data_IF_132811750604
#
_entry.id   IF_132811750604
#
_cell.length_a   1.000
_cell.length_b   1.000
_cell.length_c   1.000
_cell.angle_alpha   90.00
_cell.angle_beta   90.00
_cell.angle_gamma   90.00
#
_symmetry.space_group_name_H-M   'P 1'
#
loop_
_entity.id
_entity.type
_entity.pdbx_description
1 polymer ?
#
# COMPACT_ATOMS: atom_id res chain seq x y z
N UNK A 1 -55.69 0.85 30.94
CA UNK A 1 -54.76 0.30 29.65
C UNK A 1 -54.49 1.56 29.71
N UNK A 2 -52.83 1.69 29.41
CA UNK A 2 -52.49 2.80 28.90
C UNK A 2 -52.23 2.75 27.14
N UNK A 3 -52.09 3.64 26.91
CA UNK A 3 -51.89 4.34 25.44
C UNK A 3 -50.71 4.95 25.35
N UNK A 4 -49.35 5.07 25.94
CA UNK A 4 -47.90 5.43 25.65
C UNK A 4 -48.14 5.74 23.70
N UNK A 5 -48.39 7.21 23.53
CA UNK A 5 -47.93 7.36 22.07
C UNK A 5 -46.94 8.52 22.79
N UNK A 6 -45.98 7.36 22.03
CA UNK A 6 -44.35 7.81 21.33
C UNK A 6 -44.40 8.99 20.36
N UNK A 7 -44.22 10.26 20.87
CA UNK A 7 -44.21 11.13 19.26
C UNK A 7 -42.67 10.91 19.27
N UNK A 8 -42.40 10.72 18.38
CA UNK A 8 -41.15 9.97 17.56
C UNK A 8 -40.72 11.87 17.06
N UNK A 9 -39.89 12.99 17.50
CA UNK A 9 -39.46 13.79 17.21
C UNK A 9 -37.86 12.74 16.20
N UNK A 10 -37.81 12.79 15.18
CA UNK A 10 -36.84 12.35 14.29
C UNK A 10 -36.71 13.84 13.99
N UNK A 11 -35.31 13.85 13.53
CA UNK A 11 -34.04 15.25 12.84
C UNK A 11 -35.26 16.19 12.17
N UNK A 12 -35.29 17.59 13.11
CA UNK A 12 -35.51 18.63 11.96
C UNK A 12 -34.63 19.70 13.46
N UNK A 13 -33.31 20.46 13.16
CA UNK A 13 -33.08 21.75 13.89
C UNK A 13 -33.50 22.80 12.58
N UNK A 14 -34.36 22.70 12.60
CA UNK A 14 -34.77 24.29 11.78
C UNK A 14 -36.39 24.25 12.52
N UNK A 15 -36.77 25.35 13.20
CA UNK A 15 -37.20 26.08 13.53
C UNK A 15 -38.46 25.85 14.57
N UNK A 16 -38.13 25.13 15.63
CA UNK A 16 -39.47 25.19 16.71
C UNK A 16 -39.09 25.29 17.55
N UNK A 17 -39.20 26.11 18.11
CA UNK A 17 -39.01 26.89 19.66
C UNK A 17 -39.99 25.66 20.48
N UNK A 18 -39.52 25.01 21.31
CA UNK A 18 -40.42 24.04 22.20
C UNK A 18 -40.87 25.05 23.76
N UNK A 19 -41.94 25.32 23.29
CA UNK A 19 -42.67 26.18 24.59
C UNK A 19 -43.55 25.32 25.20
N UNK A 20 -42.69 25.05 26.65
CA UNK A 20 -43.34 24.10 27.76
C UNK A 20 -44.54 25.21 28.70
N UNK A 21 -45.55 24.22 28.53
CA UNK A 21 -46.96 25.68 28.85
C UNK A 21 -47.25 24.20 30.09
N UNK A 22 -46.88 24.97 31.20
CA UNK A 22 -47.59 24.99 32.84
C UNK A 22 -48.42 26.07 33.13
N UNK A 23 -49.53 25.21 33.33
CA UNK A 23 -50.20 26.16 33.51
C UNK A 23 -50.83 26.76 34.89
N UNK A 24 -50.30 27.67 35.31
CA UNK A 24 -50.37 28.55 36.14
C UNK A 24 -49.93 30.19 36.48
N UNK A 25 -50.72 31.53 36.20
CA UNK A 25 -50.63 32.99 36.30
C UNK A 25 -49.27 33.57 35.66
N UNK A 26 -50.07 34.11 35.07
CA UNK A 26 -49.08 34.95 33.70
C UNK A 26 -47.80 35.86 34.28
N UNK A 27 -46.68 35.78 33.35
CA UNK A 27 -45.93 35.98 33.11
C UNK A 27 -44.72 36.07 32.10
N UNK A 28 -44.93 36.38 30.55
CA UNK A 28 -43.92 35.63 29.95
C UNK A 28 -42.58 36.53 29.97
N UNK A 29 -41.68 36.01 30.70
CA UNK A 29 -40.45 36.17 30.49
C UNK A 29 -39.74 34.71 30.25
N UNK A 30 -39.43 35.02 28.77
CA UNK A 30 -39.06 33.96 28.17
C UNK A 30 -37.12 33.84 28.27
N UNK A 31 -36.40 33.35 29.16
CA UNK A 31 -35.40 33.51 28.86
C UNK A 31 -35.17 32.10 27.99
N UNK A 32 -34.31 32.44 27.32
CA UNK A 32 -33.83 30.96 26.28
C UNK A 32 -32.75 30.75 26.70
N UNK A 33 -32.77 29.41 27.70
CA UNK A 33 -31.42 28.62 28.00
C UNK A 33 -30.00 29.15 27.34
N UNK A 34 -29.41 29.45 27.54
CA UNK A 34 -28.17 29.37 26.35
C UNK A 34 -26.87 27.93 26.31
N UNK A 35 -27.69 27.29 27.80
CA UNK A 35 -26.91 26.33 27.64
C UNK A 35 -27.25 24.17 26.32
N UNK A 36 -28.45 25.17 25.99
CA UNK A 36 -29.31 24.32 24.96
C UNK A 36 -28.56 24.79 23.37
N UNK A 37 -28.21 25.88 23.45
CA UNK A 37 -27.62 26.79 22.19
C UNK A 37 -26.27 26.21 21.92
N UNK A 38 -25.59 26.08 22.94
CA UNK A 38 -24.25 25.88 22.88
C UNK A 38 -23.78 24.24 22.90
N UNK A 39 -24.89 23.56 23.18
CA UNK A 39 -24.76 21.97 23.21
C UNK A 39 -25.01 21.04 21.71
N UNK A 40 -25.65 22.12 21.40
CA UNK A 40 -26.16 22.16 20.02
C UNK A 40 -25.30 22.11 18.79
N UNK A 41 -24.17 23.56 19.39
CA UNK A 41 -23.21 23.96 18.50
C UNK A 41 -21.84 23.56 18.43
N UNK A 42 -22.29 22.74 19.60
CA UNK A 42 -20.39 22.27 20.24
C UNK A 42 -20.54 20.49 19.19
N UNK A 43 -21.82 19.84 19.05
CA UNK A 43 -21.93 18.48 18.34
C UNK A 43 -21.30 18.80 16.73
N UNK A 44 -22.42 19.91 16.20
CA UNK A 44 -21.73 20.55 14.71
C UNK A 44 -20.24 20.27 14.73
N UNK A 45 -19.44 21.03 15.38
CA UNK A 45 -17.60 21.11 15.52
C UNK A 45 -17.31 19.61 15.85
N UNK A 46 -17.90 19.34 16.77
CA UNK A 46 -17.41 17.59 17.09
C UNK A 46 -17.61 16.74 15.89
N UNK A 47 -18.59 17.00 14.95
CA UNK A 47 -18.59 16.40 13.67
C UNK A 47 -17.96 16.62 12.38
N UNK A 48 -17.88 17.61 12.51
CA UNK A 48 -16.79 18.48 11.66
C UNK A 48 -15.47 18.17 11.99
N UNK A 49 -15.03 18.10 13.14
CA UNK A 49 -13.39 17.28 13.77
C UNK A 49 -13.12 15.88 12.90
N UNK A 50 -14.40 15.13 13.81
CA UNK A 50 -14.74 13.61 13.18
C UNK A 50 -14.41 13.07 11.69
N UNK A 51 -15.21 14.06 11.11
CA UNK A 51 -14.96 13.98 9.20
C UNK A 51 -13.72 14.53 8.96
N UNK A 52 -12.87 15.27 9.88
CA UNK A 52 -11.50 15.92 9.13
C UNK A 52 -11.03 14.61 9.60
N UNK A 53 -10.86 13.88 10.34
CA UNK A 53 -9.53 12.58 10.84
C UNK A 53 -10.07 11.38 10.32
N UNK A 54 -11.20 11.59 9.50
CA UNK A 54 -11.58 10.11 8.54
C UNK A 54 -11.57 10.61 7.10
N UNK A 55 -10.99 11.86 6.48
CA UNK A 55 -10.42 12.18 5.60
C UNK A 55 -9.02 11.99 5.33
N UNK A 56 -8.42 11.57 5.92
CA UNK A 56 -7.09 11.22 5.91
C UNK A 56 -6.73 9.64 5.66
N UNK A 57 -7.92 8.98 4.44
CA UNK A 57 -7.87 7.67 4.25
C UNK A 57 -6.89 7.67 2.84
N UNK A 58 -6.09 6.14 3.06
CA UNK A 58 -4.63 5.96 2.60
C UNK A 58 -5.01 5.68 1.01
N UNK A 59 -4.72 7.22 0.58
CA UNK A 59 -5.11 7.40 -1.25
C UNK A 59 -3.30 7.04 -1.45
N UNK A 60 -3.31 5.47 -1.92
CA UNK A 60 -2.31 4.81 -2.65
C UNK A 60 -2.40 5.64 -4.34
N UNK A 61 -1.53 6.19 -4.53
CA UNK A 61 -1.32 7.39 -5.87
C UNK A 61 -0.87 6.09 -6.46
N UNK A 62 -1.92 5.84 -7.70
CA UNK A 62 -1.87 4.94 -8.57
C UNK A 62 -0.09 5.56 -9.40
N UNK A 63 0.62 4.22 -9.39
CA UNK A 63 1.99 4.43 -10.10
C UNK A 63 2.78 4.90 -9.43
N UNK A 64 3.30 4.96 -8.42
CA UNK A 64 3.78 4.82 -7.43
C UNK A 64 4.88 3.54 -7.24
N UNK A 65 6.10 3.77 -7.10
CA UNK A 65 7.23 2.59 -6.03
C UNK A 65 6.32 2.22 -4.78
N UNK A 66 5.81 0.67 -5.38
CA UNK A 66 5.73 0.40 -3.62
C UNK A 66 6.54 -0.81 -3.28
N UNK A 67 6.73 -1.42 -2.09
CA UNK A 67 7.58 -2.83 -1.62
C UNK A 67 6.16 -3.55 -1.90
N UNK A 68 6.72 -4.97 -2.42
CA UNK A 68 5.93 -6.39 -2.55
C UNK A 68 6.82 -7.30 -1.71
N UNK A 69 5.60 -8.12 -1.78
CA UNK A 69 6.62 -9.47 -1.06
C UNK A 69 7.43 -10.19 -2.22
N UNK A 70 8.48 -11.07 -1.74
CA UNK A 70 9.20 -11.81 -2.79
C UNK A 70 8.58 -13.20 -2.99
N UNK A 71 7.56 -13.45 -2.20
CA UNK A 71 6.59 -14.47 -2.61
C UNK A 71 5.89 -14.16 -4.10
N UNK A 72 5.74 -13.27 -4.09
CA UNK A 72 4.78 -12.74 -5.31
C UNK A 72 5.29 -13.24 -6.57
N UNK A 73 4.25 -14.03 -7.23
CA UNK A 73 4.95 -14.85 -8.61
C UNK A 73 5.40 -14.42 -9.67
N UNK A 74 4.94 -13.33 -9.86
CA UNK A 74 5.59 -11.92 -10.83
C UNK A 74 6.66 -11.31 -10.48
N UNK A 75 7.26 -10.98 -9.37
CA UNK A 75 8.77 -11.07 -8.66
C UNK A 75 9.31 -12.58 -8.61
N UNK A 76 8.85 -13.11 -8.42
CA UNK A 76 9.83 -14.81 -8.92
C UNK A 76 10.31 -14.94 -10.34
N UNK A 77 8.98 -14.56 -11.15
CA UNK A 77 9.45 -14.70 -12.42
C UNK A 77 10.65 -13.69 -12.93
N UNK A 78 10.18 -12.48 -12.70
CA UNK A 78 10.88 -11.20 -13.03
C UNK A 78 12.15 -11.50 -12.23
N UNK A 79 13.27 -11.96 -11.42
CA UNK A 79 13.87 -12.43 -11.28
C UNK A 79 14.82 -13.49 -11.51
N UNK A 80 14.09 -14.36 -11.88
CA UNK A 80 14.45 -15.21 -12.48
C UNK A 80 14.89 -15.60 -14.46
N UNK A 81 13.75 -14.44 -14.49
CA UNK A 81 14.20 -14.01 -15.88
C UNK A 81 15.06 -12.87 -15.96
N UNK A 82 15.64 -12.50 -15.05
CA UNK A 82 16.93 -11.26 -15.15
C UNK A 82 18.02 -11.69 -14.84
N UNK A 83 17.78 -12.79 -14.00
CA UNK A 83 19.78 -13.67 -13.73
C UNK A 83 19.73 -14.91 -14.88
N UNK A 84 18.81 -14.95 -15.38
CA UNK A 84 18.82 -15.89 -17.03
C UNK A 84 19.33 -14.85 -18.08
N UNK A 85 18.80 -13.70 -18.27
CA UNK A 85 19.73 -12.94 -18.87
C UNK A 85 21.01 -12.32 -18.55
N UNK A 86 21.18 -11.98 -17.06
CA UNK A 86 22.03 -11.61 -16.81
C UNK A 86 23.37 -12.55 -16.62
N UNK A 87 22.97 -14.10 -16.92
CA UNK A 87 24.52 -15.21 -16.63
C UNK A 87 24.31 -15.11 -18.56
N UNK A 88 23.52 -15.29 -19.01
CA UNK A 88 23.36 -15.41 -20.94
C UNK A 88 24.61 -14.00 -21.03
N UNK A 89 24.15 -12.73 -20.77
CA UNK A 89 24.90 -12.03 -21.54
C UNK A 89 26.21 -11.30 -20.63
N UNK A 90 26.54 -11.74 -19.85
CA UNK A 90 27.86 -11.58 -18.19
C UNK A 90 29.24 -12.01 -19.43
N UNK A 91 30.06 -11.36 -19.51
CA UNK A 91 31.43 -12.11 -20.42
C UNK A 91 32.08 -12.79 -19.56
N UNK A 92 31.83 -13.42 -18.12
CA UNK A 92 31.90 -14.80 -17.35
C UNK A 92 31.70 -16.04 -17.37
N UNK A 93 32.67 -16.60 -18.04
CA UNK A 93 32.77 -17.67 -17.98
C UNK A 93 31.80 -18.75 -17.30
N UNK A 94 31.82 -18.51 -15.90
CA UNK A 94 31.10 -18.70 -14.60
C UNK A 94 29.39 -17.97 -14.35
N UNK A 95 28.59 -19.19 -14.14
CA UNK A 95 27.24 -18.39 -13.76
C UNK A 95 27.65 -18.25 -12.34
N UNK A 96 26.64 -17.36 -12.04
CA UNK A 96 25.89 -16.15 -10.81
C UNK A 96 24.59 -16.73 -10.36
N UNK A 97 24.69 -17.00 -8.83
CA UNK A 97 23.45 -17.29 -8.52
C UNK A 97 22.80 -16.34 -7.21
N UNK A 98 21.85 -15.96 -7.01
CA UNK A 98 21.09 -15.44 -5.64
C UNK A 98 21.02 -15.95 -4.63
N UNK A 99 21.97 -14.57 -3.97
CA UNK A 99 22.54 -15.38 -2.51
C UNK A 99 21.53 -14.60 -1.73
N UNK A 100 21.01 -13.81 -1.56
CA UNK A 100 20.21 -13.10 -0.48
C UNK A 100 19.35 -11.68 -1.49
N UNK A 101 17.68 -12.08 -1.65
CA UNK A 101 16.87 -10.96 -1.88
C UNK A 101 16.84 -9.97 -0.81
N UNK A 102 17.22 -8.39 -1.12
CA UNK A 102 17.49 -7.46 -0.11
C UNK A 102 15.95 -6.73 -0.35
N UNK A 103 15.60 -6.22 -1.68
CA UNK A 103 14.21 -5.15 -1.86
C UNK A 103 13.80 -5.93 -2.62
N UNK A 104 12.22 -6.31 -2.81
CA UNK A 104 11.52 -6.23 -4.02
C UNK A 104 10.00 -4.82 -4.26
N UNK A 105 10.51 -4.23 -5.56
CA UNK A 105 9.52 -3.19 -5.35
C UNK A 105 8.77 -3.14 -7.03
N UNK A 106 7.36 -3.15 -6.13
CA UNK A 106 6.62 -2.82 -7.88
C UNK A 106 6.34 -1.45 -8.28
N UNK A 107 6.19 -1.07 -9.40
CA UNK A 107 5.05 0.18 -10.30
C UNK A 107 4.22 -0.37 -11.19
N UNK A 108 3.29 0.13 -11.07
CA UNK A 108 2.38 0.21 -12.25
C UNK A 108 2.94 1.66 -13.33
N UNK A 109 2.96 1.22 -14.81
CA UNK A 109 3.42 2.04 -15.52
C UNK A 109 2.22 1.57 -16.99
N UNK A 110 3.41 1.33 -18.29
CA UNK A 110 2.31 0.74 -19.24
C UNK A 110 2.89 -0.53 -18.96
N UNK A 111 2.43 -1.52 -17.82
CA UNK A 111 2.64 -2.49 -17.91
C UNK A 111 3.07 -2.32 -16.26
N UNK A 112 3.88 -3.92 -15.91
CA UNK A 112 4.51 -3.69 -14.75
C UNK A 112 5.78 -3.95 -14.43
N UNK A 113 6.59 -2.79 -13.88
CA UNK A 113 8.15 -2.69 -13.43
C UNK A 113 8.08 -3.51 -11.91
N UNK A 114 8.77 -4.65 -12.29
CA UNK A 114 9.49 -5.39 -10.87
C UNK A 114 11.24 -4.59 -10.90
N UNK A 115 11.02 -3.93 -9.44
CA UNK A 115 12.67 -3.11 -9.45
C UNK A 115 13.00 -4.12 -7.81
N UNK A 116 14.10 -5.46 -8.34
CA UNK A 116 14.56 -6.11 -7.37
C UNK A 116 15.95 -5.85 -7.24
N UNK A 117 16.78 -5.77 -5.89
CA UNK A 117 18.01 -5.35 -5.43
C UNK A 117 18.24 -6.74 -4.97
N UNK A 118 19.47 -7.04 -5.26
CA UNK A 118 19.80 -8.78 -4.73
C UNK A 118 21.41 -8.63 -4.64
N UNK A 119 21.32 -9.57 -3.69
CA UNK A 119 23.32 -9.85 -3.54
C UNK A 119 23.39 -11.21 -4.32
N UNK A 120 24.24 -11.34 -5.38
CA UNK A 120 24.85 -12.31 -6.11
C UNK A 120 25.85 -12.96 -5.88
N UNK A 121 26.43 -14.23 -5.92
CA UNK A 121 27.69 -14.96 -5.72
C UNK A 121 27.58 -15.65 -7.57
N UNK A 122 29.31 -15.55 -7.95
CA UNK A 122 29.70 -16.25 -8.74
C UNK A 122 30.07 -17.78 -8.29
N UNK A 123 29.36 -18.73 -8.97
CA UNK A 123 29.55 -20.19 -8.97
C UNK A 123 30.79 -20.39 -9.59
N UNK A 124 31.06 -21.81 -9.16
CA UNK A 124 31.73 -22.89 -10.21
C UNK A 124 31.71 -23.79 -11.13
N UNK A 125 29.91 -23.45 -11.81
CA UNK A 125 29.29 -23.85 -12.67
C UNK A 125 29.78 -22.87 -13.75
N UNK A 126 30.01 -23.67 -15.13
CA UNK A 126 29.97 -22.92 -16.40
C UNK A 126 29.00 -22.81 -16.83
N UNK A 127 28.92 -21.90 -18.09
CA UNK A 127 27.75 -21.59 -18.66
C UNK A 127 26.51 -22.56 -19.40
N UNK A 128 27.88 -23.79 -20.23
CA UNK A 128 27.31 -24.97 -20.52
C UNK A 128 26.83 -25.70 -19.46
N UNK A 129 27.04 -25.26 -17.73
CA UNK A 129 26.21 -26.38 -17.10
C UNK A 129 24.45 -25.67 -17.15
N UNK A 130 23.84 -26.63 -16.33
CA UNK A 130 22.55 -26.91 -16.00
C UNK A 130 22.50 -25.85 -14.77
N UNK A 131 21.82 -24.68 -14.95
CA UNK A 131 21.61 -23.68 -13.80
C UNK A 131 20.99 -24.29 -12.38
N UNK A 132 20.17 -25.33 -12.61
CA UNK A 132 19.28 -25.72 -11.33
C UNK A 132 20.17 -26.22 -10.83
N UNK A 133 21.71 -27.31 -10.93
CA UNK A 133 22.46 -28.25 -10.44
C UNK A 133 23.55 -26.92 -9.93
N UNK A 134 23.51 -25.88 -9.82
CA UNK A 134 24.73 -24.90 -9.54
C UNK A 134 24.72 -24.75 -7.75
N UNK A 135 25.49 -25.29 -7.09
CA UNK A 135 25.66 -24.81 -5.65
C UNK A 135 26.65 -23.12 -5.38
N UNK A 136 26.12 -22.19 -4.87
CA UNK A 136 27.28 -21.74 -4.43
C UNK A 136 28.01 -22.18 -3.17
N UNK A 137 29.32 -21.91 -3.54
CA UNK A 137 30.86 -23.27 -2.67
C UNK A 137 30.82 -22.43 -1.28
N UNK A 138 30.80 -22.57 -0.34
CA UNK A 138 31.27 -21.88 0.71
C UNK A 138 32.62 -22.15 0.61
N UNK A 139 33.03 -21.29 0.01
CA UNK A 139 34.24 -20.84 -0.11
C UNK A 139 34.58 -19.50 0.62
N UNK A 140 35.48 -18.81 1.89
CA UNK A 140 35.82 -18.23 2.04
C UNK A 140 35.75 -16.51 1.79
N UNK A 141 36.31 -16.75 0.58
CA UNK A 141 36.65 -15.84 -0.81
C UNK A 141 35.86 -15.80 -1.61
N UNK A 142 34.44 -15.91 -1.60
CA UNK A 142 33.37 -15.75 -2.54
C UNK A 142 32.85 -14.18 -2.49
N UNK A 143 33.06 -13.49 -3.98
CA UNK A 143 32.96 -12.42 -4.15
C UNK A 143 31.31 -12.19 -4.12
N UNK A 144 30.52 -11.40 -3.33
CA UNK A 144 29.03 -11.19 -3.53
C UNK A 144 29.46 -9.81 -4.18
N UNK A 145 28.52 -9.32 -5.49
CA UNK A 145 28.01 -8.34 -5.45
C UNK A 145 26.38 -8.05 -5.52
N UNK A 146 25.91 -6.42 -5.04
CA UNK A 146 25.41 -5.74 -5.49
C UNK A 146 24.25 -5.64 -6.17
N UNK A 147 23.56 -6.04 -6.85
CA UNK A 147 22.71 -6.34 -7.87
C UNK A 147 21.21 -5.02 -8.05
N UNK A 148 21.11 -4.69 -8.79
CA UNK A 148 19.93 -4.10 -8.98
C UNK A 148 19.16 -4.72 -10.69
N UNK A 149 18.07 -5.28 -10.13
CA UNK A 149 17.47 -4.97 -11.64
C UNK A 149 16.52 -4.74 -12.09
N UNK A 150 15.74 -4.28 -12.85
CA UNK A 150 14.66 -3.40 -13.13
C UNK A 150 14.03 -4.54 -14.22
N UNK A 151 12.77 -5.19 -14.33
CA UNK A 151 11.94 -6.02 -15.06
C UNK A 151 10.58 -5.15 -15.66
N UNK A 152 10.22 -5.38 -16.71
CA UNK A 152 8.87 -4.69 -17.71
C UNK A 152 8.26 -5.88 -17.66
N UNK A 153 7.08 -6.12 -17.22
CA UNK A 153 6.16 -7.37 -17.89
C UNK A 153 4.88 -6.43 -18.40
N UNK A 154 4.53 -7.10 -19.55
CA UNK A 154 3.07 -6.75 -20.20
C UNK A 154 2.88 -7.96 -20.88
N UNK A 155 1.57 -8.21 -19.77
CA UNK A 155 1.29 -9.71 -20.01
C UNK A 155 0.10 -9.92 -21.16
N UNK A 156 -0.32 -8.60 -21.55
CA UNK A 156 -1.77 -8.49 -22.81
C UNK A 156 -0.57 -8.58 -23.80
N UNK A 157 0.77 -8.55 -24.27
CA UNK A 157 1.67 -9.16 -25.14
C UNK A 157 2.73 -9.90 -24.80
N UNK A 158 2.30 -11.13 -23.95
CA UNK A 158 2.83 -11.76 -23.27
C UNK A 158 5.19 -11.76 -23.38
N UNK A 159 5.19 -10.58 -23.53
CA UNK A 159 6.45 -9.68 -23.10
C UNK A 159 6.71 -9.35 -21.80
N UNK A 160 8.14 -9.84 -21.45
CA UNK A 160 8.75 -9.75 -20.30
C UNK A 160 10.24 -9.01 -21.11
N UNK A 161 10.95 -8.23 -20.16
CA UNK A 161 11.72 -6.95 -20.55
C UNK A 161 12.98 -7.06 -19.28
N UNK A 162 14.21 -7.61 -19.44
CA UNK A 162 14.81 -6.50 -18.37
C UNK A 162 15.54 -5.40 -19.01
N UNK A 163 14.76 -3.91 -18.70
CA UNK A 163 15.37 -3.10 -18.77
C UNK A 163 16.81 -2.54 -18.28
N UNK A 164 16.95 -3.01 -17.21
CA UNK A 164 18.86 -2.66 -15.77
C UNK A 164 19.17 -3.67 -15.50
N UNK A 165 20.40 -3.98 -15.55
CA UNK A 165 21.26 -4.91 -14.74
C UNK A 165 22.18 -4.04 -14.51
N UNK A 166 22.79 -3.96 -13.28
CA UNK A 166 23.70 -3.00 -12.72
C UNK A 166 23.68 -3.77 -11.56
N UNK A 167 25.17 -3.92 -11.39
CA UNK A 167 25.78 -4.85 -9.89
C UNK A 167 27.11 -3.58 -9.80
N UNK A 168 27.34 -3.74 -8.69
CA UNK A 168 28.45 -3.67 -7.86
C UNK A 168 29.20 -3.91 -6.80
#
# INVERSE_FOLDING_TARGET
>A
MSIIRFLKCHHLCDLAACIKGDQHSGYLSGLVSLDAYRKCRMWKLAVLFLTALFAVGFGQMPGGVTDIDINDEGAQFALNHAMEKYNRDSNDVYLYKVVKVIKVQGQVVEGYKYIITVRIARTLCRKDSVIGLCSITNHPNVKIFLCKFVVWSRPWLNDWQVLEAKCH
#
